data_IF_067069467391
#
_entry.id   IF_067069467391
#
_cell.length_a   1.000
_cell.length_b   1.000
_cell.length_c   1.000
_cell.angle_alpha   90.00
_cell.angle_beta   90.00
_cell.angle_gamma   90.00
#
_symmetry.space_group_name_H-M   'P 1'
#
loop_
_entity.id
_entity.type
_entity.pdbx_description
1 polymer ?
#
# COMPACT_ATOMS: atom_id res chain seq x y z
N UNK A 1 -5.92 -7.20 14.31
CA UNK A 1 -4.15 -6.63 14.78
C UNK A 1 -4.19 -7.85 14.93
N UNK A 2 -3.03 -7.87 14.44
CA UNK A 2 -1.60 -9.50 14.77
C UNK A 2 -0.28 -8.66 14.68
N UNK A 3 0.42 -9.12 15.31
CA UNK A 3 1.49 -8.85 15.19
C UNK A 3 2.83 -9.96 14.97
N UNK A 4 3.15 -9.89 13.64
CA UNK A 4 4.54 -10.60 12.92
C UNK A 4 5.46 -10.44 13.50
N UNK A 5 6.54 -11.17 13.71
CA UNK A 5 7.68 -10.78 14.11
C UNK A 5 9.19 -11.47 12.82
N UNK A 6 8.50 -12.78 12.25
CA UNK A 6 9.50 -12.95 11.13
C UNK A 6 9.07 -12.55 9.85
N UNK A 7 7.66 -12.36 9.70
CA UNK A 7 7.71 -11.75 8.11
C UNK A 7 8.23 -10.10 8.07
N UNK A 8 8.55 -9.35 9.18
CA UNK A 8 8.55 -8.10 9.30
C UNK A 8 7.48 -6.73 8.62
N UNK A 9 6.03 -7.62 8.89
CA UNK A 9 4.71 -6.57 8.70
C UNK A 9 4.46 -5.67 10.21
N UNK A 10 4.79 -6.10 11.04
CA UNK A 10 4.68 -5.84 12.20
C UNK A 10 3.13 -5.85 12.48
N UNK A 11 2.81 -4.32 13.28
CA UNK A 11 0.82 -4.81 13.11
C UNK A 11 0.64 -4.93 12.13
N UNK A 12 -0.33 -5.77 11.94
CA UNK A 12 -1.40 -6.23 10.42
C UNK A 12 -2.45 -5.48 10.88
N UNK A 13 -3.01 -4.71 9.94
CA UNK A 13 -4.14 -4.41 9.47
C UNK A 13 -4.61 -4.24 7.85
N UNK A 14 -5.96 -4.37 6.81
CA UNK A 14 -6.47 -4.53 6.23
C UNK A 14 -5.60 -3.97 5.21
N UNK A 15 -4.34 -2.98 5.70
CA UNK A 15 -3.50 -2.85 4.37
C UNK A 15 -2.10 -3.84 4.32
N UNK A 16 -1.69 -4.45 5.11
CA UNK A 16 -1.21 -5.94 5.20
C UNK A 16 -1.88 -6.82 4.25
N UNK A 17 -2.83 -7.09 4.09
CA UNK A 17 -3.96 -8.25 2.76
C UNK A 17 -4.20 -7.87 1.67
N UNK A 18 -3.59 -6.67 0.93
CA UNK A 18 -4.52 -5.78 -0.11
C UNK A 18 -2.79 -5.95 -0.76
N UNK A 19 -2.73 -6.09 -2.60
CA UNK A 19 -1.32 -5.72 -3.47
C UNK A 19 -1.66 -4.25 -4.07
N UNK A 20 -0.21 -4.12 -3.70
CA UNK A 20 0.03 -2.29 -4.31
C UNK A 20 -0.80 -2.74 -5.43
N UNK A 21 -1.17 -1.44 -6.33
CA UNK A 21 -1.02 -1.36 -7.71
C UNK A 21 -0.95 0.04 -7.84
N UNK A 22 0.18 0.70 -9.08
CA UNK A 22 0.34 1.71 -9.47
C UNK A 22 -0.50 2.34 -10.88
N UNK A 23 -0.97 3.19 -10.73
CA UNK A 23 -1.57 3.46 -12.24
C UNK A 23 -1.16 4.34 -12.48
N UNK A 24 -0.80 4.87 -13.80
CA UNK A 24 -0.28 6.58 -13.57
C UNK A 24 -1.54 7.03 -14.59
N UNK A 25 -1.61 8.54 -14.23
CA UNK A 25 -2.68 9.20 -15.04
C UNK A 25 -1.89 10.02 -15.96
N UNK A 26 -1.82 9.78 -17.17
CA UNK A 26 -0.94 10.69 -18.25
C UNK A 26 -2.27 11.91 -18.94
N UNK A 27 -1.17 12.74 -18.94
CA UNK A 27 -1.62 14.22 -19.20
C UNK A 27 -2.90 14.93 -18.54
N UNK A 28 -2.99 14.44 -17.21
CA UNK A 28 -3.57 15.35 -16.29
C UNK A 28 -3.54 15.39 -14.77
N UNK A 29 -4.36 16.79 -14.67
CA UNK A 29 -3.65 16.82 -12.85
C UNK A 29 -2.20 17.37 -13.29
N UNK A 30 -1.79 17.91 -14.06
CA UNK A 30 -0.61 18.71 -14.09
C UNK A 30 -1.50 20.53 -14.36
N UNK A 31 -1.41 20.56 -13.15
CA UNK A 31 -1.67 22.12 -12.84
C UNK A 31 -0.61 22.86 -12.75
N UNK A 32 0.16 24.14 -13.47
CA UNK A 32 1.32 24.97 -13.09
C UNK A 32 0.29 26.45 -13.46
#
# INVERSE_FOLDING_TARGET
>A
MTITTPTGEGVTSARTFVRLRRCVLVDAFRIV
#
